data_IF_593513292168
#
_entry.id   IF_593513292168
#
_cell.length_a   1.000
_cell.length_b   1.000
_cell.length_c   1.000
_cell.angle_alpha   90.00
_cell.angle_beta   90.00
_cell.angle_gamma   90.00
#
_symmetry.space_group_name_H-M   'P 1'
#
loop_
_entity.id
_entity.type
_entity.pdbx_description
1 polymer ?
#
# COMPACT_ATOMS: atom_id res chain seq x y z
N UNK A 1 45.93 -5.31 -37.26
CA UNK A 1 44.38 -5.38 -37.79
C UNK A 1 43.61 -5.73 -36.88
N UNK A 2 43.70 -6.79 -35.78
CA UNK A 2 42.81 -7.31 -34.64
C UNK A 2 42.54 -6.45 -33.54
N UNK A 3 44.05 -5.92 -33.13
CA UNK A 3 43.67 -4.82 -32.18
C UNK A 3 42.72 -4.37 -32.03
N UNK A 4 42.23 -3.58 -33.14
CA UNK A 4 41.11 -2.99 -32.92
C UNK A 4 39.74 -3.03 -33.14
N UNK A 5 39.31 -4.46 -33.00
CA UNK A 5 38.51 -4.99 -33.35
C UNK A 5 38.49 -5.81 -31.55
N UNK A 6 39.54 -5.83 -30.91
CA UNK A 6 39.36 -6.18 -29.65
C UNK A 6 38.75 -4.94 -28.77
N UNK A 7 39.71 -3.87 -29.13
CA UNK A 7 39.33 -2.38 -28.57
C UNK A 7 37.50 -1.97 -28.77
N UNK A 8 36.69 -2.50 -29.71
CA UNK A 8 35.64 -1.93 -30.36
C UNK A 8 34.78 -3.27 -29.20
N UNK A 9 35.02 -3.95 -29.26
CA UNK A 9 34.43 -5.37 -28.32
C UNK A 9 34.10 -5.22 -27.26
N UNK A 10 35.62 -4.92 -26.34
CA UNK A 10 35.40 -4.42 -25.29
C UNK A 10 34.60 -3.14 -24.86
N UNK A 11 34.56 -2.37 -25.58
CA UNK A 11 33.79 -0.98 -25.02
C UNK A 11 32.13 -1.06 -25.25
N UNK A 12 31.70 -2.42 -26.10
CA UNK A 12 30.60 -2.52 -25.96
C UNK A 12 30.38 -4.06 -25.12
N UNK A 13 30.97 -4.69 -24.84
CA UNK A 13 30.77 -5.72 -23.73
C UNK A 13 30.94 -5.01 -22.30
N UNK A 14 32.19 -4.21 -21.92
CA UNK A 14 31.85 -3.01 -20.88
C UNK A 14 30.22 -2.11 -20.76
N UNK A 15 29.85 -2.02 -22.02
CA UNK A 15 28.71 -1.24 -22.09
C UNK A 15 27.43 -2.18 -22.29
N UNK A 16 27.63 -3.43 -22.30
CA UNK A 16 26.12 -4.37 -22.17
C UNK A 16 26.62 -4.82 -20.90
N UNK A 17 27.46 -5.16 -20.17
CA UNK A 17 27.35 -5.15 -18.87
C UNK A 17 27.07 -4.51 -17.84
N UNK A 18 27.34 -2.89 -18.10
CA UNK A 18 27.38 -1.69 -17.09
C UNK A 18 25.69 -1.39 -17.28
N UNK A 19 25.32 -1.67 -18.76
CA UNK A 19 23.47 -1.67 -19.32
C UNK A 19 22.79 -2.36 -18.55
N UNK A 20 23.23 -4.08 -18.47
CA UNK A 20 22.26 -4.82 -17.96
C UNK A 20 22.82 -4.50 -16.44
N UNK A 21 23.58 -4.38 -15.49
CA UNK A 21 23.79 -4.15 -14.71
C UNK A 21 22.48 -2.27 -14.09
N UNK A 22 22.34 -1.50 -15.15
CA UNK A 22 21.38 -0.66 -14.82
C UNK A 22 20.27 -0.41 -15.02
N UNK A 23 19.61 -1.89 -15.95
CA UNK A 23 18.40 -2.38 -15.93
C UNK A 23 18.30 -3.77 -15.45
N UNK A 24 18.36 -3.90 -14.53
CA UNK A 24 17.69 -5.38 -13.81
C UNK A 24 16.30 -5.53 -13.46
N UNK A 25 15.32 -6.57 -13.51
CA UNK A 25 14.14 -6.69 -12.96
C UNK A 25 14.28 -6.96 -11.64
N UNK A 26 15.06 -6.64 -10.98
CA UNK A 26 15.26 -6.41 -9.74
C UNK A 26 14.57 -5.42 -8.70
N UNK A 27 14.16 -4.29 -9.54
CA UNK A 27 13.40 -3.32 -9.25
C UNK A 27 12.03 -3.41 -8.55
N UNK A 28 11.32 -4.42 -9.24
CA UNK A 28 10.21 -4.84 -9.16
C UNK A 28 10.13 -5.67 -7.81
N UNK A 29 10.93 -6.27 -7.28
CA UNK A 29 11.11 -7.22 -6.30
C UNK A 29 11.35 -6.30 -4.94
N UNK A 30 12.02 -5.18 -5.44
CA UNK A 30 12.24 -4.31 -3.95
C UNK A 30 11.29 -3.10 -4.06
N UNK A 31 10.41 -3.16 -4.61
CA UNK A 31 8.89 -2.36 -4.60
C UNK A 31 8.13 -3.32 -3.75
N UNK A 32 7.65 -4.05 -4.37
CA UNK A 32 7.32 -5.23 -3.75
C UNK A 32 7.16 -5.22 -2.83
N UNK A 33 8.93 -5.57 -1.88
CA UNK A 33 9.23 -5.94 -0.11
C UNK A 33 8.80 -4.83 0.22
N UNK A 34 9.08 -3.30 -0.59
CA UNK A 34 8.62 -2.65 0.46
C UNK A 34 7.29 -1.73 0.70
N UNK A 35 6.34 -2.69 -0.54
CA UNK A 35 4.75 -2.31 0.07
C UNK A 35 4.50 -3.54 1.01
N UNK A 36 5.22 -4.44 1.04
CA UNK A 36 4.71 -5.89 2.11
C UNK A 36 5.59 -4.96 3.15
N UNK A 37 6.65 -4.48 3.43
CA UNK A 37 7.26 -4.10 4.83
C UNK A 37 5.80 -2.71 5.37
N UNK A 38 5.52 -2.35 4.21
CA UNK A 38 4.62 -1.04 4.93
C UNK A 38 3.21 -1.78 5.30
N UNK A 39 2.83 -2.61 4.34
CA UNK A 39 1.33 -3.33 4.77
C UNK A 39 1.59 -3.90 6.52
N UNK A 40 3.03 -4.64 6.26
CA UNK A 40 3.42 -5.10 7.69
C UNK A 40 3.28 -4.20 8.94
N UNK A 41 3.47 -3.13 8.38
CA UNK A 41 3.67 -2.30 9.61
C UNK A 41 2.29 -1.40 9.99
N UNK A 42 1.79 -0.99 9.19
CA UNK A 42 0.23 -0.83 9.12
C UNK A 42 -0.70 -1.90 10.02
N UNK A 43 -0.29 -3.18 9.75
CA UNK A 43 -0.97 -4.47 10.53
C UNK A 43 -0.23 -4.19 12.18
N UNK A 44 0.83 -3.96 12.13
CA UNK A 44 1.53 -4.23 13.77
C UNK A 44 0.70 -2.68 14.32
N UNK A 45 0.34 -1.60 13.95
CA UNK A 45 0.10 -0.83 14.20
C UNK A 45 -1.65 -0.62 14.37
N UNK A 46 -2.46 -1.42 13.82
CA UNK A 46 -3.53 -2.28 13.66
C UNK A 46 -3.67 -2.89 14.76
N UNK A 47 -3.24 -3.77 15.15
CA UNK A 47 -2.77 -4.99 16.05
C UNK A 47 -2.90 -4.03 17.60
N UNK A 48 -1.61 -3.41 17.88
CA UNK A 48 -1.41 -2.70 18.44
C UNK A 48 -2.86 -1.54 19.56
N UNK A 49 -3.19 -1.07 18.54
CA UNK A 49 -4.51 0.02 18.62
C UNK A 49 -5.53 -1.24 19.14
N UNK A 50 -5.74 -2.19 18.46
CA UNK A 50 -6.62 -2.64 18.98
C UNK A 50 -6.33 -3.41 20.65
N UNK A 51 -5.36 -4.29 20.87
CA UNK A 51 -4.52 -4.52 21.97
C UNK A 51 -4.93 -3.35 23.29
N UNK A 52 -4.37 -2.24 22.89
CA UNK A 52 -4.39 -1.15 23.69
C UNK A 52 -5.76 -0.19 23.93
N UNK A 53 -6.68 -0.25 22.43
CA UNK A 53 -8.16 0.12 22.87
C UNK A 53 -9.02 -0.87 23.62
N UNK A 54 -8.69 -2.31 23.87
CA UNK A 54 -9.15 -3.77 24.80
C UNK A 54 -9.30 -3.19 26.18
N UNK A 55 -8.14 -2.38 26.92
CA UNK A 55 -8.12 -1.98 28.09
C UNK A 55 -7.73 -0.62 28.49
N UNK A 56 -7.36 -0.17 29.09
CA UNK A 56 -7.14 1.37 29.69
C UNK A 56 -6.04 1.95 27.83
N UNK A 57 -6.52 3.17 27.12
CA UNK A 57 -5.66 3.69 26.21
C UNK A 57 -5.60 5.67 26.81
N UNK A 58 -4.51 5.78 26.50
CA UNK A 58 -4.11 7.03 26.97
C UNK A 58 -3.86 8.06 25.63
N UNK A 59 -3.51 9.41 25.65
CA UNK A 59 -2.87 10.46 24.23
C UNK A 59 -1.23 9.82 24.19
N UNK A 60 -0.48 9.17 24.99
CA UNK A 60 0.51 8.92 24.86
C UNK A 60 0.81 7.44 23.72
N UNK A 61 -0.35 6.82 23.76
CA UNK A 61 -0.29 5.36 22.99
C UNK A 61 -0.81 6.43 21.94
N UNK A 62 -1.99 7.10 21.64
CA UNK A 62 -2.31 7.59 20.39
C UNK A 62 -1.14 8.55 19.42
N UNK A 63 -0.58 9.12 20.08
CA UNK A 63 0.57 9.77 20.01
C UNK A 63 1.69 9.46 19.09
N UNK A 64 1.86 7.61 19.65
CA UNK A 64 3.21 6.84 19.12
C UNK A 64 2.54 6.31 18.09
N UNK A 65 0.96 6.07 17.66
CA UNK A 65 0.48 5.42 16.44
C UNK A 65 0.60 6.35 15.73
N UNK A 66 0.34 7.54 15.67
CA UNK A 66 -0.02 8.91 15.00
C UNK A 66 1.46 9.22 14.62
N UNK A 67 2.69 9.12 15.29
CA UNK A 67 4.17 8.99 14.63
C UNK A 67 4.77 7.76 13.62
N UNK A 68 3.94 6.80 13.99
CA UNK A 68 4.38 5.53 13.04
C UNK A 68 3.84 5.81 11.97
N UNK A 69 2.80 6.57 11.56
CA UNK A 69 2.10 6.64 10.52
C UNK A 69 2.70 7.90 9.61
N UNK A 70 3.16 8.79 10.46
CA UNK A 70 3.89 9.48 9.83
C UNK A 70 5.59 9.09 9.19
N UNK A 71 5.89 8.47 9.87
CA UNK A 71 6.78 7.91 9.54
C UNK A 71 6.90 6.97 7.89
N UNK A 72 5.85 6.45 7.84
CA UNK A 72 5.64 5.48 6.97
C UNK A 72 5.17 6.01 5.81
N UNK A 73 4.72 7.42 6.09
CA UNK A 73 4.62 8.50 4.49
C UNK A 73 5.55 9.53 4.30
N UNK A 74 6.49 9.12 5.05
CA UNK A 74 7.77 9.94 5.13
C UNK A 74 8.96 8.72 4.13
N UNK A 75 8.67 7.63 4.62
CA UNK A 75 9.14 6.58 3.56
C UNK A 75 8.22 6.44 2.47
N UNK A 76 7.50 6.44 2.31
CA UNK A 76 6.45 5.82 1.03
C UNK A 76 7.03 7.28 0.11
N UNK A 77 7.11 8.98 0.41
CA UNK A 77 7.48 9.77 -0.28
C UNK A 77 8.40 9.44 -0.95
N UNK A 78 9.50 8.86 -0.05
CA UNK A 78 11.09 9.11 -0.75
C UNK A 78 11.20 7.78 -1.76
N UNK A 79 10.52 6.74 -1.78
CA UNK A 79 10.10 5.29 -2.38
C UNK A 79 9.48 6.26 -3.43
N UNK A 80 8.34 7.15 -3.36
CA UNK A 80 7.44 8.09 -4.72
C UNK A 80 8.59 8.52 -5.14
N UNK A 81 9.88 8.82 -5.08
CA UNK A 81 10.84 10.32 -5.30
C UNK A 81 12.07 9.25 -6.10
N UNK A 82 11.98 8.24 -5.62
CA UNK A 82 12.39 7.35 -6.25
C UNK A 82 11.92 6.25 -7.79
N UNK A 83 11.15 6.20 -7.85
CA UNK A 83 10.16 5.97 -9.04
C UNK A 83 10.50 7.01 -9.98
N UNK A 84 9.99 8.23 -9.37
CA UNK A 84 9.84 9.30 -10.54
C UNK A 84 11.14 9.66 -11.03
N UNK A 85 12.20 9.57 -10.36
CA UNK A 85 12.78 9.92 -10.82
C UNK A 85 14.12 8.64 -12.03
N UNK A 86 13.48 7.68 -11.85
CA UNK A 86 13.57 6.15 -12.59
C UNK A 86 12.72 6.76 -13.86
N UNK A 87 11.51 7.15 -13.85
CA UNK A 87 11.14 7.31 -14.63
C UNK A 87 11.57 8.92 -16.09
N UNK A 88 11.95 9.61 -15.16
CA UNK A 88 12.61 10.56 -15.54
C UNK A 88 13.76 10.34 -16.62
N UNK A 89 14.72 9.51 -15.93
CA UNK A 89 15.75 8.92 -16.14
C UNK A 89 15.68 8.28 -17.30
N UNK A 90 14.72 7.36 -17.68
CA UNK A 90 14.32 6.28 -18.88
C UNK A 90 14.06 7.82 -19.72
N UNK A 91 13.03 8.65 -19.86
CA UNK A 91 13.04 9.38 -20.65
C UNK A 91 13.93 10.17 -21.11
N UNK A 92 14.70 10.59 -20.55
CA UNK A 92 16.00 10.95 -20.91
C UNK A 92 16.90 10.13 -21.39
N UNK A 93 16.81 8.53 -21.96
CA UNK A 93 17.64 7.98 -22.21
C UNK A 93 17.41 7.73 -24.04
N UNK A 94 18.87 8.16 -24.27
CA UNK A 94 18.58 8.43 -26.13
C UNK A 94 18.28 7.15 -26.89
N UNK A 95 19.14 5.92 -26.09
CA UNK A 95 18.67 4.62 -26.52
C UNK A 95 16.94 3.92 -26.67
N UNK A 96 16.43 4.56 -25.91
CA UNK A 96 14.69 4.65 -25.38
C UNK A 96 14.03 5.15 -26.93
N UNK A 97 14.89 5.93 -27.41
CA UNK A 97 14.26 6.82 -28.94
C UNK A 97 14.45 5.62 -29.49
N UNK A 98 15.56 5.15 -29.62
CA UNK A 98 15.91 4.05 -30.62
C UNK A 98 15.51 2.79 -30.64
N UNK A 99 15.15 2.11 -29.68
CA UNK A 99 14.12 0.99 -29.14
C UNK A 99 12.80 1.10 -29.65
N UNK A 100 12.06 2.50 -29.39
CA UNK A 100 10.88 2.77 -29.67
C UNK A 100 10.88 3.35 -31.75
N UNK A 101 11.47 3.61 -31.78
CA UNK A 101 11.55 3.39 -33.26
C UNK A 101 11.40 1.90 -34.10
N UNK A 102 12.56 1.32 -33.62
CA UNK A 102 12.49 -0.36 -33.60
C UNK A 102 11.08 -0.81 -33.48
N UNK A 103 10.23 -0.43 -32.13
CA UNK A 103 9.28 -0.96 -31.65
C UNK A 103 7.98 -0.63 -32.73
N UNK A 104 8.18 0.64 -32.75
CA UNK A 104 7.27 1.24 -34.30
C UNK A 104 6.94 0.73 -35.25
N UNK A 105 8.34 -0.03 -35.48
CA UNK A 105 7.98 -0.86 -36.70
C UNK A 105 7.84 -2.51 -36.55
N UNK A 106 7.48 -2.41 -35.09
CA UNK A 106 7.30 -3.93 -35.15
C UNK A 106 5.62 -4.01 -34.40
N UNK A 107 5.23 -2.56 -33.92
CA UNK A 107 3.54 -2.24 -33.35
C UNK A 107 2.88 -2.45 -34.72
N UNK A 108 2.84 -3.32 -35.59
CA UNK A 108 1.81 -3.67 -36.66
C UNK A 108 1.11 -5.23 -35.56
N UNK A 109 1.63 -5.35 -34.67
CA UNK A 109 0.89 -6.45 -33.72
C UNK A 109 0.80 -5.46 -31.99
N UNK A 110 -0.44 -5.42 -31.66
CA UNK A 110 -1.47 -4.83 -30.83
C UNK A 110 -1.07 -5.03 -29.21
N UNK A 111 0.58 -5.02 -28.90
CA UNK A 111 0.78 -5.40 -27.41
C UNK A 111 1.15 -3.73 -27.04
N UNK A 112 0.49 -3.11 -26.34
CA UNK A 112 1.20 -1.55 -25.32
C UNK A 112 2.19 -1.75 -23.85
N UNK A 113 3.36 -1.30 -24.37
CA UNK A 113 4.62 -1.88 -23.83
C UNK A 113 4.38 -0.76 -22.47
N UNK A 114 3.60 0.29 -21.95
CA UNK A 114 3.60 1.07 -20.43
C UNK A 114 3.21 0.73 -19.84
N UNK A 115 2.16 -0.34 -19.85
CA UNK A 115 1.21 -1.21 -18.63
C UNK A 115 2.11 -1.09 -16.96
N UNK A 116 3.19 -1.49 -17.05
CA UNK A 116 4.03 -2.08 -15.85
C UNK A 116 4.62 -0.86 -15.15
N UNK A 117 4.64 0.45 -15.58
CA UNK A 117 5.00 1.56 -14.94
C UNK A 117 4.13 2.13 -13.96
N UNK A 118 3.09 2.28 -14.52
CA UNK A 118 1.66 2.96 -14.44
C UNK A 118 1.25 1.86 -13.13
N UNK A 119 1.14 0.49 -13.45
CA UNK A 119 0.75 -0.10 -12.38
C UNK A 119 1.44 -0.22 -10.90
N UNK A 120 2.78 0.26 -10.86
CA UNK A 120 3.43 0.18 -9.57
C UNK A 120 3.28 1.81 -8.79
N UNK A 121 3.11 2.76 -10.05
CA UNK A 121 2.27 4.25 -9.34
C UNK A 121 0.98 4.11 -8.49
N UNK A 122 0.47 2.95 -9.34
CA UNK A 122 -0.88 2.84 -8.51
C UNK A 122 -1.03 1.69 -7.51
N UNK A 123 -0.24 1.32 -6.96
CA UNK A 123 0.15 0.41 -6.21
C UNK A 123 0.64 1.22 -4.86
N UNK A 124 1.31 2.19 -5.08
CA UNK A 124 1.72 3.26 -4.57
C UNK A 124 1.15 4.28 -3.69
N UNK A 125 0.16 4.66 -4.97
CA UNK A 125 -0.90 5.37 -4.55
C UNK A 125 -2.44 4.53 -3.46
N UNK A 126 -2.29 3.48 -3.84
CA UNK A 126 -3.40 2.83 -2.60
C UNK A 126 -2.48 2.37 -1.34
N UNK A 127 -1.48 2.31 -1.34
CA UNK A 127 -0.75 2.06 0.21
C UNK A 127 -1.12 3.61 0.58
N UNK A 128 -0.86 4.47 -0.07
CA UNK A 128 -0.68 6.24 0.50
C UNK A 128 -1.87 6.72 1.24
N UNK A 129 -3.08 5.95 0.05
CA UNK A 129 -4.33 5.98 0.94
C UNK A 129 -4.41 5.25 2.49
N UNK A 130 -3.82 3.97 2.33
CA UNK A 130 -4.11 3.36 3.45
C UNK A 130 -3.60 4.02 4.28
N UNK A 131 -2.08 4.59 4.13
CA UNK A 131 -1.47 4.82 6.03
C UNK A 131 -2.22 6.33 5.70
N UNK A 132 -3.06 7.23 5.13
CA UNK A 132 -3.69 8.61 5.21
C UNK A 132 -5.00 7.90 5.82
N UNK A 133 -5.75 6.78 5.60
CA UNK A 133 -6.89 6.38 6.77
C UNK A 133 -6.29 5.91 8.29
N UNK A 134 -5.09 5.06 8.23
CA UNK A 134 -4.59 4.69 9.44
C UNK A 134 -4.33 6.15 10.35
N UNK A 135 -3.57 7.16 9.79
CA UNK A 135 -3.31 8.55 10.44
C UNK A 135 -4.66 9.20 11.11
N UNK A 136 -5.78 8.83 10.01
CA UNK A 136 -6.86 9.91 10.40
C UNK A 136 -7.57 9.21 11.62
N UNK A 137 -7.21 7.89 11.06
CA UNK A 137 -8.01 6.56 12.47
C UNK A 137 -7.04 7.16 14.04
N UNK A 138 -5.71 6.93 13.49
CA UNK A 138 -5.16 7.80 15.03
C UNK A 138 -5.23 9.29 15.57
N UNK A 139 -5.45 9.50 15.12
CA UNK A 139 -6.03 11.24 15.04
C UNK A 139 -7.36 11.25 15.76
N UNK A 140 -8.00 10.47 15.17
CA UNK A 140 -9.14 10.37 15.74
C UNK A 140 -10.04 10.27 16.92
N UNK A 141 -8.74 8.46 17.53
CA UNK A 141 -8.72 8.25 18.85
C UNK A 141 -7.99 9.54 19.24
N UNK A 142 -7.18 9.77 19.05
CA UNK A 142 -6.25 10.83 19.93
C UNK A 142 -7.47 11.93 20.24
N UNK A 143 -8.15 12.64 19.36
CA UNK A 143 -9.24 13.47 19.65
C UNK A 143 -10.26 12.96 20.71
N UNK A 144 -10.25 12.11 20.54
CA UNK A 144 -11.60 11.24 21.40
C UNK A 144 -10.48 10.79 22.76
N UNK A 145 -9.65 10.57 23.06
CA UNK A 145 -9.19 10.65 24.63
C UNK A 145 -9.40 11.65 25.75
N UNK A 146 -9.65 13.46 24.76
CA UNK A 146 -9.85 14.25 25.36
C UNK A 146 -11.17 14.35 25.63
N UNK A 147 -12.17 13.97 24.76
CA UNK A 147 -13.71 13.88 25.13
C UNK A 147 -13.86 13.36 26.10
N UNK A 148 -15.05 13.84 26.91
CA UNK A 148 -15.68 13.38 28.02
C UNK A 148 -17.13 12.28 27.84
N UNK A 149 -17.03 11.42 28.61
CA UNK A 149 -17.54 10.29 28.49
C UNK A 149 -17.01 9.12 28.04
N UNK A 150 -17.68 7.81 28.09
CA UNK A 150 -17.54 6.39 28.10
C UNK A 150 -17.96 5.99 26.88
N UNK A 151 -17.41 5.25 26.15
CA UNK A 151 -17.47 4.53 24.96
C UNK A 151 -18.66 3.60 25.54
N UNK A 152 -19.24 3.05 24.15
CA UNK A 152 -20.55 2.19 24.00
C UNK A 152 -19.75 0.84 24.18
N UNK A 153 -19.26 -0.02 25.26
CA UNK A 153 -18.67 -1.04 25.23
C UNK A 153 -19.54 -2.50 24.13
N UNK A 154 -20.72 -2.61 23.71
CA UNK A 154 -20.64 -3.04 22.21
C UNK A 154 -20.34 -2.97 21.41
N UNK A 155 -20.32 -1.60 20.82
CA UNK A 155 -19.39 -1.01 19.77
C UNK A 155 -17.77 -1.15 20.01
N UNK A 156 -17.05 -0.75 20.95
CA UNK A 156 -15.93 -0.93 21.66
C UNK A 156 -15.20 -2.49 21.27
N UNK A 157 -15.81 -3.36 22.26
CA UNK A 157 -15.38 -4.72 21.89
C UNK A 157 -15.72 -5.14 20.10
N UNK A 158 -16.56 -5.08 19.92
CA UNK A 158 -16.61 -5.46 17.94
C UNK A 158 -15.77 -4.67 17.29
N UNK A 159 -15.64 -3.51 17.61
CA UNK A 159 -14.60 -2.72 16.54
C UNK A 159 -13.63 -2.88 16.77
N UNK A 160 -12.93 -2.62 18.15
CA UNK A 160 -11.69 -3.54 18.10
C UNK A 160 -11.23 -4.74 17.61
N UNK A 161 -12.23 -5.69 18.13
CA UNK A 161 -12.17 -7.26 17.20
C UNK A 161 -11.86 -7.10 15.84
N UNK A 162 -12.47 -5.87 14.83
CA UNK A 162 -12.77 -5.86 13.75
C UNK A 162 -11.08 -5.03 13.34
N UNK A 163 -10.58 -4.27 14.05
CA UNK A 163 -8.94 -3.47 13.60
C UNK A 163 -8.06 -4.74 14.16
N UNK A 164 -8.03 -5.32 14.87
CA UNK A 164 -7.59 -6.61 14.96
C UNK A 164 -6.98 -7.66 13.81
N UNK A 165 -8.16 -7.70 13.25
CA UNK A 165 -8.70 -8.75 12.27
C UNK A 165 -8.11 -8.19 10.80
N UNK A 166 -8.50 -6.91 10.68
CA UNK A 166 -7.73 -5.68 9.58
C UNK A 166 -6.80 -5.49 9.81
N UNK A 167 -5.56 -6.09 10.75
CA UNK A 167 -4.12 -5.57 11.49
C UNK A 167 -3.63 -7.14 10.77
N UNK A 168 -4.34 -8.37 11.24
CA UNK A 168 -3.66 -9.79 10.81
C UNK A 168 -3.75 -10.05 9.33
N UNK A 169 -5.06 -9.12 8.73
CA UNK A 169 -4.96 -9.55 7.29
C UNK A 169 -4.15 -8.81 5.89
N UNK A 170 -4.01 -7.44 6.97
CA UNK A 170 -3.15 -6.76 6.25
C UNK A 170 -1.10 -7.45 6.32
N UNK A 171 -1.22 -8.03 7.49
CA UNK A 171 0.43 -8.16 7.62
C UNK A 171 0.71 -9.70 6.73
N UNK A 172 -0.43 -10.40 6.88
CA UNK A 172 -0.75 -12.01 6.44
C UNK A 172 -1.90 -11.69 4.99
N UNK A 173 -1.66 -11.48 3.86
CA UNK A 173 -2.79 -11.12 2.79
C UNK A 173 -3.28 -12.49 2.37
N UNK A 174 -2.02 -13.44 2.74
CA UNK A 174 -2.90 -14.90 2.53
C UNK A 174 -4.08 -15.92 3.41
N UNK A 175 -4.10 -15.23 4.41
CA UNK A 175 -4.92 -15.33 5.47
C UNK A 175 -6.72 -15.64 5.06
N UNK A 176 -7.07 -16.69 5.11
CA UNK A 176 -8.30 -17.15 4.66
C UNK A 176 -9.43 -16.50 5.84
N UNK A 177 -9.93 -15.30 5.68
CA UNK A 177 -10.65 -14.42 6.38
C UNK A 177 -12.20 -14.09 6.39
N UNK A 178 -13.06 -14.13 6.93
CA UNK A 178 -14.26 -13.70 6.79
C UNK A 178 -14.36 -12.38 6.45
N UNK A 179 -15.08 -11.91 5.24
CA UNK A 179 -14.91 -10.72 4.26
C UNK A 179 -15.22 -9.31 5.66
N UNK A 180 -14.55 -8.22 5.73
CA UNK A 180 -14.35 -7.20 6.78
C UNK A 180 -15.28 -6.32 6.60
N UNK A 181 -15.57 -6.23 5.25
CA UNK A 181 -16.05 -5.39 4.57
C UNK A 181 -17.84 -5.70 5.04
N UNK A 182 -18.17 -6.63 5.46
CA UNK A 182 -19.44 -7.34 5.28
C UNK A 182 -19.97 -7.27 7.38
N UNK A 183 -18.72 -7.40 7.83
CA UNK A 183 -19.16 -7.38 9.27
C UNK A 183 -18.82 -5.89 9.81
N UNK A 184 -18.41 -5.08 9.20
CA UNK A 184 -18.13 -3.08 9.33
C UNK A 184 -19.52 -2.89 8.81
N UNK A 185 -20.08 -3.72 8.05
CA UNK A 185 -21.44 -3.16 7.44
C UNK A 185 -22.65 -3.38 8.95
N UNK A 186 -22.19 -4.97 9.06
CA UNK A 186 -23.60 -5.05 9.91
C UNK A 186 -23.11 -4.40 11.33
N UNK A 187 -21.89 -4.13 11.60
CA UNK A 187 -21.52 -3.36 12.80
C UNK A 187 -22.51 -2.16 12.94
N UNK A 188 -22.56 -0.89 11.54
CA UNK A 188 -22.60 -0.04 10.96
C UNK A 188 -24.30 -0.28 11.35
N UNK A 189 -25.13 -1.00 10.71
CA UNK A 189 -26.47 -1.18 10.76
C UNK A 189 -26.85 -1.00 12.06
N UNK A 190 -26.05 -2.54 12.94
CA UNK A 190 -26.73 -2.88 14.26
C UNK A 190 -26.54 -1.63 15.14
N UNK A 191 -25.64 -0.36 15.11
CA UNK A 191 -25.66 0.80 15.92
C UNK A 191 -26.38 1.05 15.76
N UNK A 192 -26.80 2.00 14.16
CA UNK A 192 -27.82 3.15 14.06
C UNK A 192 -29.03 2.29 14.30
N UNK A 193 -29.59 1.38 14.19
CA UNK A 193 -30.75 0.77 14.61
C UNK A 193 -31.03 1.15 16.55
N UNK A 194 -30.30 0.98 16.98
CA UNK A 194 -30.34 1.26 18.73
C UNK A 194 -30.44 2.52 19.03
N UNK A 195 -31.79 2.84 19.52
CA UNK A 195 -32.38 3.80 20.16
C UNK A 195 -31.43 4.17 21.13
N UNK A 196 -30.61 3.71 22.24
CA UNK A 196 -30.39 3.98 23.09
C UNK A 196 -28.62 4.57 22.94
N UNK A 197 -27.96 4.75 21.93
CA UNK A 197 -26.87 5.62 21.24
C UNK A 197 -27.11 6.43 21.31
N UNK A 198 -25.95 7.48 22.30
CA UNK A 198 -25.75 8.85 22.60
C UNK A 198 -25.72 9.50 21.09
N UNK A 199 -26.52 10.19 20.58
CA UNK A 199 -26.42 10.79 19.29
C UNK A 199 -24.89 11.65 19.28
N UNK A 200 -24.59 12.36 20.18
CA UNK A 200 -23.08 13.00 20.64
C UNK A 200 -22.25 12.18 20.41
N UNK A 201 -22.47 10.63 20.19
CA UNK A 201 -20.79 10.05 19.77
C UNK A 201 -20.97 9.20 18.77
N UNK A 202 -22.44 9.48 17.76
CA UNK A 202 -22.38 8.64 16.38
C UNK A 202 -21.58 9.61 15.66
N UNK A 203 -21.31 10.66 15.05
CA UNK A 203 -19.84 10.91 14.56
C UNK A 203 -18.65 10.60 14.39
N UNK A 204 -18.33 10.07 16.12
CA UNK A 204 -17.26 9.46 16.60
C UNK A 204 -17.15 8.13 15.49
N UNK A 205 -17.80 7.33 15.76
CA UNK A 205 -18.29 6.03 15.37
C UNK A 205 -18.31 5.72 14.14
N UNK A 206 -18.64 6.60 13.53
CA UNK A 206 -18.84 6.82 11.94
C UNK A 206 -17.56 6.69 11.80
N UNK A 207 -16.99 7.81 11.97
CA UNK A 207 -15.60 8.51 11.40
C UNK A 207 -14.79 7.01 11.48
N UNK A 208 -14.59 5.99 12.74
CA UNK A 208 -13.89 5.08 12.83
C UNK A 208 -14.24 4.03 11.93
N UNK A 209 -15.41 3.77 12.01
CA UNK A 209 -16.08 3.08 10.83
C UNK A 209 -15.16 3.24 9.30
N UNK A 210 -15.86 4.34 9.01
CA UNK A 210 -15.28 4.65 7.85
C UNK A 210 -13.77 4.35 7.53
N UNK A 211 -13.10 5.14 8.27
CA UNK A 211 -11.40 5.10 7.99
C UNK A 211 -11.04 3.65 8.02
N UNK A 212 -11.87 2.41 8.66
CA UNK A 212 -11.68 0.97 8.89
C UNK A 212 -12.25 0.64 7.50
N UNK A 213 -13.07 1.10 6.74
CA UNK A 213 -13.73 0.72 5.82
C UNK A 213 -12.70 0.85 4.68
N UNK A 214 -11.81 1.82 4.65
CA UNK A 214 -11.22 2.53 3.63
C UNK A 214 -9.79 1.72 3.62
N UNK A 215 -9.19 1.48 4.80
CA UNK A 215 -8.20 0.66 4.86
C UNK A 215 -8.18 -0.60 4.36
N UNK A 216 -9.36 -1.42 4.38
CA UNK A 216 -9.87 -2.79 3.88
C UNK A 216 -10.10 -2.76 2.87
N UNK A 217 -10.50 -2.00 2.18
CA UNK A 217 -10.93 -1.94 0.59
C UNK A 217 -9.40 -1.68 -0.13
N UNK A 218 -8.39 -0.72 0.38
CA UNK A 218 -7.39 -0.45 0.07
C UNK A 218 -6.77 -1.82 -0.61
N UNK A 219 -6.51 -2.67 0.75
CA UNK A 219 -5.88 -3.63 1.11
C UNK A 219 -6.23 -4.60 0.49
N UNK A 220 -7.56 -4.76 -0.02
CA UNK A 220 -8.14 -5.89 -1.15
C UNK A 220 -7.39 -5.44 -2.34
N UNK A 221 -7.56 -4.20 -2.73
CA UNK A 221 -7.50 -3.92 -4.36
C UNK A 221 -6.15 -3.94 -4.18
N UNK A 222 -4.83 -3.78 -3.40
CA UNK A 222 -3.47 -4.20 -3.36
C UNK A 222 -3.00 -5.29 -3.79
N UNK A 223 -3.58 -6.28 -2.99
CA UNK A 223 -3.51 -7.69 -2.86
C UNK A 223 -3.93 -8.27 -4.38
N UNK A 224 -5.22 -8.03 -4.41
CA UNK A 224 -5.87 -8.24 -6.14
C UNK A 224 -4.84 -7.83 -7.20
N UNK A 225 -4.58 -6.68 -7.10
CA UNK A 225 -3.28 -5.88 -8.00
C UNK A 225 -2.19 -6.80 -8.05
N UNK A 226 -1.59 -7.54 -7.05
CA UNK A 226 -0.43 -7.77 -7.35
C UNK A 226 -0.64 -9.71 -7.61
N UNK A 227 -1.68 -10.45 -6.84
CA UNK A 227 -1.82 -11.64 -8.05
C UNK A 227 -2.22 -11.38 -9.49
N UNK A 228 -2.42 -10.34 -9.68
CA UNK A 228 -2.80 -10.47 -11.24
C UNK A 228 -1.55 -9.86 -12.22
N UNK A 229 -0.64 -9.37 -11.23
CA UNK A 229 0.69 -9.37 -11.44
C UNK A 229 1.63 -10.29 -11.77
N UNK A 230 1.78 -11.42 -10.32
CA UNK A 230 1.73 -12.70 -10.58
C UNK A 230 2.24 -13.52 -11.41
N UNK A 231 0.31 -13.58 -11.74
CA UNK A 231 -0.56 -14.35 -13.00
C UNK A 231 0.28 -14.08 -14.08
N UNK A 232 0.27 -12.81 -14.73
CA UNK A 232 0.80 -12.42 -15.70
C UNK A 232 2.35 -12.81 -15.94
N UNK A 233 2.99 -12.75 -15.14
CA UNK A 233 4.42 -13.11 -15.07
C UNK A 233 5.05 -14.45 -15.11
N UNK A 234 4.04 -15.01 -14.87
CA UNK A 234 3.56 -16.63 -14.70
C UNK A 234 3.34 -17.60 -16.01
N UNK A 235 2.31 -16.86 -17.07
CA UNK A 235 2.04 -17.06 -18.25
C UNK A 235 2.39 -16.19 -19.73
N UNK A 236 3.73 -16.50 -20.15
CA UNK A 236 4.31 -15.96 -21.03
C UNK A 236 3.64 -16.13 -22.53
N UNK A 237 2.75 -16.67 -22.33
CA UNK A 237 2.37 -17.29 -23.65
C UNK A 237 1.03 -17.73 -23.96
N UNK A 238 -0.05 -16.28 -24.44
CA UNK A 238 -1.23 -16.64 -24.97
C UNK A 238 -1.63 -15.39 -25.51
#
# INVERSE_FOLDING_TARGET
MLDRIIEVGLGVAVGVVVNLLIIPPLRDQQAARYVDSINRRMGEVLGNMADELSDEWDTDRADAWYAETQSMSEELNSAWQSVRFARESRRANPRGGLAAIRRARAANSDQPASNQEVSYEHILSRVDEGISHLRHLARTLRDATYASGEWDERFREQWVGLVRDCGHSIADPDADVEPLADRLTSLASTMSEDQELPQRRWPLYGALLTSLRHIVVIVDDVASARDARETTRSNPES
#
